data_IF_987852057006
#
_entry.id   IF_987852057006
#
_cell.length_a   1.000
_cell.length_b   1.000
_cell.length_c   1.000
_cell.angle_alpha   90.00
_cell.angle_beta   90.00
_cell.angle_gamma   90.00
#
_symmetry.space_group_name_H-M   'P 1'
#
loop_
_entity.id
_entity.type
_entity.pdbx_description
1 polymer ?
#
# COMPACT_ATOMS: atom_id res chain seq x y z
N UNK A 1 -17.82 -1.92 6.02
CA UNK A 1 -17.07 -1.90 5.52
C UNK A 1 -16.77 -2.09 4.59
N UNK A 2 -16.76 -2.21 3.28
CA UNK A 2 -16.61 -2.84 2.02
C UNK A 2 -15.21 -3.43 2.02
N UNK A 3 -15.07 -4.74 1.61
CA UNK A 3 -13.70 -5.28 1.71
C UNK A 3 -12.65 -4.63 1.21
N UNK A 4 -12.77 -4.53 0.04
CA UNK A 4 -11.40 -3.72 -0.73
C UNK A 4 -10.92 -2.40 -0.49
N UNK A 5 -11.83 -1.41 0.52
CA UNK A 5 -11.51 -0.42 1.21
C UNK A 5 -10.95 -1.39 2.36
N UNK A 6 -11.56 -1.85 3.29
CA UNK A 6 -10.71 -2.24 4.56
C UNK A 6 -9.24 -2.78 3.92
N UNK A 7 -9.33 -3.78 2.70
CA UNK A 7 -7.76 -3.77 2.38
C UNK A 7 -6.77 -2.93 2.15
N UNK A 8 -7.29 -1.78 1.79
CA UNK A 8 -6.42 -0.55 1.80
C UNK A 8 -6.05 -0.09 3.29
N UNK A 9 -7.16 0.13 3.97
CA UNK A 9 -6.60 0.03 5.34
C UNK A 9 -5.52 -0.70 5.76
N UNK A 10 -6.01 -2.03 6.00
CA UNK A 10 -5.29 -2.95 6.60
C UNK A 10 -3.33 -3.45 6.30
N UNK A 11 -3.76 -3.20 4.86
CA UNK A 11 -2.12 -2.90 4.17
C UNK A 11 -1.58 -1.49 4.76
N UNK A 12 -1.97 -0.89 4.75
CA UNK A 12 -1.23 0.82 5.03
C UNK A 12 -1.07 0.55 6.47
N UNK A 13 -1.61 -0.23 6.84
CA UNK A 13 -0.98 -0.08 8.91
C UNK A 13 0.00 -1.19 9.38
N UNK A 14 -0.07 -2.16 8.84
CA UNK A 14 1.45 -2.94 8.52
C UNK A 14 2.66 -2.63 7.30
N UNK A 15 2.43 -1.47 6.63
CA UNK A 15 3.43 -0.23 6.17
C UNK A 15 3.55 0.37 6.95
N UNK A 16 3.15 0.92 7.70
CA UNK A 16 3.23 2.16 8.72
C UNK A 16 4.40 1.06 10.09
N UNK A 17 3.49 0.25 10.93
CA UNK A 17 4.46 -0.68 11.29
C UNK A 17 5.54 -1.27 10.71
N UNK A 18 5.79 -1.70 9.84
CA UNK A 18 7.14 -2.17 9.45
C UNK A 18 8.13 -0.48 9.23
N UNK A 19 7.69 0.03 8.61
CA UNK A 19 8.80 1.12 8.26
C UNK A 19 9.24 2.31 9.24
N UNK A 20 8.39 2.59 10.39
CA UNK A 20 8.56 3.26 11.65
C UNK A 20 8.71 2.27 12.87
N UNK A 21 9.37 1.30 12.98
CA UNK A 21 9.17 0.20 14.25
C UNK A 21 10.51 -0.56 13.82
N UNK A 22 11.96 -0.30 14.25
CA UNK A 22 12.83 -1.16 13.92
C UNK A 22 13.06 -2.59 14.70
N UNK A 23 11.91 -2.58 15.90
CA UNK A 23 11.97 -3.91 16.67
C UNK A 23 10.73 -4.58 15.49
N UNK A 24 10.27 -4.53 14.76
CA UNK A 24 9.32 -5.18 14.28
C UNK A 24 9.62 -6.94 13.81
N UNK A 25 8.35 -7.80 13.83
CA UNK A 25 9.31 -8.63 13.92
C UNK A 25 9.15 -9.00 12.26
N UNK A 26 10.13 -10.04 11.29
CA UNK A 26 10.05 -10.24 9.94
C UNK A 26 8.64 -10.70 9.57
N UNK A 27 8.12 -11.29 10.20
CA UNK A 27 6.52 -11.65 9.80
C UNK A 27 5.36 -10.50 9.54
N UNK A 28 5.51 -9.59 10.12
CA UNK A 28 4.90 -8.21 9.71
C UNK A 28 5.47 -8.00 8.13
N UNK A 29 6.54 -7.74 7.70
CA UNK A 29 7.17 -7.69 6.42
C UNK A 29 6.27 -8.90 5.40
N UNK A 30 6.31 -10.29 5.81
CA UNK A 30 6.03 -11.13 5.18
C UNK A 30 4.28 -11.47 4.99
N UNK A 31 3.50 -10.77 6.16
CA UNK A 31 2.25 -10.03 6.14
C UNK A 31 2.11 -9.14 4.79
N UNK A 32 2.58 -8.39 5.16
CA UNK A 32 2.46 -7.20 4.10
C UNK A 32 2.74 -8.00 2.50
N UNK A 33 3.96 -8.64 2.36
CA UNK A 33 4.26 -9.32 0.93
C UNK A 33 2.99 -9.88 0.16
N UNK A 34 2.50 -10.66 1.07
CA UNK A 34 1.68 -11.71 0.83
C UNK A 34 0.06 -10.90 0.11
N UNK A 35 -0.15 -9.73 0.35
CA UNK A 35 -1.03 -9.13 0.12
C UNK A 35 -0.82 -8.52 -1.38
N UNK A 36 0.53 -9.00 -2.01
CA UNK A 36 0.91 -8.42 -3.72
C UNK A 36 1.04 -9.29 -4.33
N UNK A 37 0.40 -9.36 -5.68
CA UNK A 37 0.24 -10.40 -6.51
C UNK A 37 1.15 -10.59 -6.96
N UNK A 38 1.97 -11.98 -7.47
CA UNK A 38 3.50 -12.19 -8.36
C UNK A 38 3.27 -11.28 -9.09
N UNK A 39 2.42 -10.87 -10.08
CA UNK A 39 2.08 -9.99 -11.30
C UNK A 39 2.12 -8.63 -11.09
N UNK A 40 1.99 -8.20 -9.41
CA UNK A 40 2.28 -6.79 -9.31
C UNK A 40 2.91 -5.89 -9.58
N UNK A 41 2.53 -4.85 -10.46
CA UNK A 41 3.11 -3.30 -11.04
C UNK A 41 2.83 -1.84 -10.57
N UNK A 42 3.29 -1.14 -9.84
CA UNK A 42 3.02 0.01 -9.90
C UNK A 42 3.90 1.20 -10.72
N UNK A 43 3.22 2.46 -10.36
CA UNK A 43 3.94 3.74 -10.51
C UNK A 43 3.66 4.76 -9.64
N UNK A 44 5.35 4.61 -8.78
CA UNK A 44 5.53 5.47 -7.92
C UNK A 44 4.86 7.00 -8.23
N UNK A 45 4.48 7.80 -6.47
CA UNK A 45 4.72 9.54 -6.66
C UNK A 45 5.55 10.32 -7.39
N UNK A 46 6.78 9.84 -7.59
CA UNK A 46 7.57 10.16 -8.09
C UNK A 46 8.43 10.22 -9.60
N UNK A 47 7.45 8.69 -9.88
CA UNK A 47 6.97 8.61 -11.56
C UNK A 47 7.85 7.44 -11.59
N UNK A 48 8.74 6.54 -10.93
CA UNK A 48 9.13 5.17 -10.69
C UNK A 48 8.50 3.82 -11.42
N UNK A 49 8.61 2.95 -12.16
CA UNK A 49 8.15 1.93 -12.19
C UNK A 49 8.83 0.85 -11.12
N UNK A 50 8.17 -0.01 -10.63
CA UNK A 50 8.16 -1.21 -9.54
C UNK A 50 7.58 -2.27 -10.38
N UNK A 51 8.08 -3.68 -10.69
CA UNK A 51 7.44 -5.06 -10.57
C UNK A 51 7.31 -5.41 -8.84
N UNK A 52 6.90 -6.89 -8.72
CA UNK A 52 6.83 -7.21 -7.79
C UNK A 52 8.24 -7.39 -7.19
N UNK A 53 9.11 -8.23 -7.76
CA UNK A 53 10.57 -8.64 -7.10
C UNK A 53 10.88 -6.94 -6.82
N UNK A 54 11.22 -5.91 -7.49
CA UNK A 54 11.46 -4.54 -6.85
C UNK A 54 10.80 -4.70 -6.11
N UNK A 55 9.19 -4.16 -5.87
CA UNK A 55 8.35 -4.32 -4.38
C UNK A 55 9.42 -4.82 -3.53
N UNK A 56 9.03 -6.07 -3.61
CA UNK A 56 9.61 -7.41 -2.38
C UNK A 56 10.87 -6.56 -1.79
N UNK A 57 11.97 -6.16 -2.67
CA UNK A 57 13.08 -5.91 -2.15
C UNK A 57 13.24 -4.40 -1.75
N UNK A 58 12.41 -3.41 -2.10
CA UNK A 58 12.42 -2.68 -1.34
C UNK A 58 11.48 -2.05 0.32
N UNK A 59 10.66 -3.24 0.19
CA UNK A 59 10.14 -3.53 1.59
C UNK A 59 11.09 -3.61 2.64
N UNK A 60 11.74 -5.06 2.22
CA UNK A 60 12.45 -5.53 3.02
C UNK A 60 13.61 -4.67 3.50
N UNK A 61 14.22 -4.17 2.63
CA UNK A 61 15.20 -2.73 3.31
C UNK A 61 14.80 -1.90 3.71
N UNK A 62 13.32 -2.12 4.29
CA UNK A 62 13.03 -0.33 5.12
C UNK A 62 12.37 -0.82 6.61
N UNK A 63 12.70 -1.88 7.24
CA UNK A 63 12.15 -2.21 8.45
C UNK A 63 12.74 -0.68 9.14
N UNK A 64 11.79 -0.21 9.94
CA UNK A 64 12.03 0.86 10.71
C UNK A 64 13.45 2.04 10.31
N UNK A 65 13.20 2.41 8.90
CA UNK A 65 13.73 3.34 8.18
C UNK A 65 13.20 4.78 8.36
N UNK A 66 11.82 4.80 8.83
CA UNK A 66 11.20 6.14 9.08
C UNK A 66 10.69 6.23 10.42
N UNK A 67 11.20 6.10 11.10
CA UNK A 67 10.77 6.32 12.96
C UNK A 67 9.81 7.20 13.18
N UNK A 68 8.79 7.06 13.76
CA UNK A 68 7.92 7.75 14.09
C UNK A 68 6.60 8.30 12.40
N UNK A 69 6.59 7.60 11.84
CA UNK A 69 5.96 7.26 10.02
C UNK A 69 4.65 6.96 10.76
N UNK A 70 3.75 8.53 10.12
CA UNK A 70 2.04 8.36 10.48
C UNK A 70 1.34 8.30 8.94
N UNK A 71 0.25 7.30 8.66
CA UNK A 71 0.11 6.80 7.72
C UNK A 71 -1.00 7.01 7.80
N UNK A 72 -2.17 8.16 7.13
CA UNK A 72 -3.46 8.35 7.26
C UNK A 72 -3.57 7.96 6.05
N UNK A 73 -5.29 6.97 5.42
CA UNK A 73 -5.78 6.74 4.44
C UNK A 73 -7.18 7.48 4.32
N UNK A 74 -7.23 8.36 3.59
CA UNK A 74 -8.48 9.15 3.83
C UNK A 74 -9.31 8.97 2.26
N UNK A 75 -11.06 9.01 2.49
CA UNK A 75 -11.43 9.47 1.37
C UNK A 75 -11.15 8.01 0.67
N UNK A 76 -11.46 7.02 0.59
CA UNK A 76 -11.28 6.00 -0.23
C UNK A 76 -13.35 5.58 -0.78
N UNK A 77 -12.91 5.18 -2.26
CA UNK A 77 -13.99 5.41 -3.13
C UNK A 77 -13.46 4.21 -3.95
N UNK A 78 -14.72 3.16 -3.57
CA UNK A 78 -14.89 2.31 -4.71
C UNK A 78 -15.56 2.22 -6.45
N UNK A 79 -14.47 2.38 -7.00
CA UNK A 79 -14.73 2.91 -8.43
C UNK A 79 -15.22 2.08 -9.35
N UNK A 80 -15.37 0.97 -9.26
CA UNK A 80 -15.56 -0.02 -9.63
C UNK A 80 -15.63 -1.69 -9.17
N UNK A 81 -16.09 -2.10 -8.96
CA UNK A 81 -15.95 -3.92 -8.22
C UNK A 81 -16.85 -5.08 -8.77
N UNK A 82 -16.26 -6.12 -8.97
CA UNK A 82 -17.16 -7.60 -9.44
C UNK A 82 -16.87 -8.68 -8.64
N UNK A 83 -16.82 -10.01 -8.54
CA UNK A 83 -16.30 -10.98 -8.11
C UNK A 83 -15.06 -11.26 -8.12
N UNK A 84 -14.26 -10.49 -9.41
CA UNK A 84 -13.00 -10.59 -9.43
C UNK A 84 -12.27 -9.77 -8.98
N UNK A 85 -12.62 -8.33 -8.78
CA UNK A 85 -11.69 -7.82 -8.15
C UNK A 85 -11.94 -6.24 -8.27
N UNK A 86 -11.81 -5.31 -8.20
CA UNK A 86 -11.96 -3.66 -7.88
C UNK A 86 -10.96 -2.53 -7.75
N UNK A 87 -11.70 -1.39 -8.57
CA UNK A 87 -10.64 -0.19 -8.46
C UNK A 87 -11.45 0.36 -7.67
N UNK A 88 -10.33 1.08 -6.78
CA UNK A 88 -10.29 1.52 -5.60
C UNK A 88 -9.41 2.93 -5.32
N UNK A 89 -10.25 4.03 -5.78
CA UNK A 89 -9.00 4.90 -5.12
C UNK A 89 -9.24 6.05 -3.60
N UNK A 90 -8.39 6.41 -3.05
CA UNK A 90 -7.99 6.69 -1.87
C UNK A 90 -6.99 7.97 -1.92
N UNK A 91 -7.21 8.84 -0.79
CA UNK A 91 -5.60 9.46 -0.31
C UNK A 91 -5.69 8.98 0.53
N UNK A 92 -3.55 9.15 0.56
CA UNK A 92 -2.68 8.85 1.41
C UNK A 92 -1.71 10.15 2.01
N UNK A 93 -2.26 10.65 3.37
CA UNK A 93 -1.41 11.39 4.04
C UNK A 93 -0.23 10.51 5.04
N UNK A 94 1.21 11.17 4.95
CA UNK A 94 2.11 10.81 5.72
C UNK A 94 3.17 11.75 6.06
N UNK A 95 3.14 11.69 7.20
CA UNK A 95 4.09 12.56 8.38
C UNK A 95 5.29 12.21 9.26
N UNK A 96 6.15 12.52 9.09
CA UNK A 96 7.51 12.46 9.82
C UNK A 96 7.89 13.13 10.59
N UNK A 97 7.79 13.33 11.58
CA UNK A 97 8.33 14.10 12.78
C UNK A 97 9.48 15.51 12.22
N UNK A 98 8.91 16.72 13.02
CA UNK A 98 9.86 17.35 11.99
C UNK A 98 10.10 17.61 10.30
N UNK A 99 9.66 16.91 10.17
CA UNK A 99 9.16 17.33 8.03
C UNK A 99 7.45 17.55 7.75
N UNK A 100 7.41 18.42 6.84
CA UNK A 100 6.19 18.75 5.93
C UNK A 100 5.33 17.46 6.04
N UNK A 101 4.34 17.32 6.25
CA UNK A 101 3.23 16.29 5.76
C UNK A 101 2.92 16.35 4.35
N UNK A 102 3.08 15.23 3.47
CA UNK A 102 3.08 14.98 2.01
C UNK A 102 1.47 14.22 2.26
N UNK A 103 1.03 14.72 0.78
CA UNK A 103 -0.62 13.97 0.02
C UNK A 103 -0.69 13.63 -0.98
N UNK A 104 -0.57 12.35 -1.33
CA UNK A 104 -0.70 11.89 -2.39
C UNK A 104 -2.06 10.84 -2.73
N UNK A 105 -2.59 11.38 -3.99
CA UNK A 105 -3.53 10.67 -4.98
C UNK A 105 -3.33 9.74 -4.96
N UNK A 106 -3.81 8.12 -4.85
CA UNK A 106 -4.14 7.02 -5.18
C UNK A 106 -4.98 5.72 -5.73
N UNK A 107 -4.93 5.30 -6.58
CA UNK A 107 -5.51 4.42 -7.74
C UNK A 107 -4.92 2.82 -7.72
N UNK A 108 -5.95 1.95 -6.49
CA UNK A 108 -5.36 0.34 -6.81
C UNK A 108 -6.18 -0.36 -7.24
N UNK A 109 -5.70 -0.84 -8.50
CA UNK A 109 -6.45 -2.12 -9.24
C UNK A 109 -6.19 -3.59 -7.93
N UNK A 110 -7.19 -4.33 -7.50
CA UNK A 110 -7.60 -5.37 -6.84
C UNK A 110 -7.77 -6.72 -8.01
N UNK A 111 -7.10 -7.77 -7.72
CA UNK A 111 -7.80 -9.00 -8.32
C UNK A 111 -8.49 -10.20 -6.96
N UNK A 112 -8.71 -10.56 -7.12
CA UNK A 112 -9.54 -11.65 -6.39
C UNK A 112 -9.00 -13.13 -6.63
N UNK A 113 -8.04 -14.10 -5.99
CA UNK A 113 -7.87 -15.20 -6.16
C UNK A 113 -8.34 -16.27 -6.30
N UNK A 114 -8.44 -17.25 -6.95
CA UNK A 114 -9.26 -18.61 -7.16
C UNK A 114 -9.57 -18.89 -4.99
N UNK A 115 -8.77 -18.77 -4.32
CA UNK A 115 -9.28 -18.94 -2.84
C UNK A 115 -10.02 -18.01 -2.26
N UNK A 116 -9.81 -16.89 -3.16
CA UNK A 116 -11.00 -15.54 -2.72
C UNK A 116 -10.17 -14.45 -1.61
N UNK A 117 -9.08 -14.77 -2.02
CA UNK A 117 -7.92 -13.67 -1.26
C UNK A 117 -7.56 -12.47 -2.21
N UNK A 118 -8.07 -11.22 -1.65
CA UNK A 118 -7.84 -10.20 -2.44
C UNK A 118 -6.14 -9.76 -2.52
N UNK A 119 -5.83 -9.29 -3.58
CA UNK A 119 -4.31 -9.25 -4.02
C UNK A 119 -4.09 -7.93 -4.64
N UNK A 120 -3.11 -7.06 -4.25
CA UNK A 120 -3.11 -6.00 -4.75
C UNK A 120 -2.10 -6.30 -6.05
N UNK A 121 -2.83 -5.85 -7.51
CA UNK A 121 -2.51 -6.42 -9.11
C UNK A 121 -2.05 -4.87 -9.30
N UNK A 122 -2.01 -3.47 -9.58
CA UNK A 122 -1.20 -2.69 -9.81
C UNK A 122 -2.17 -0.99 -8.59
N UNK A 123 -1.18 -0.55 -8.49
CA UNK A 123 -1.01 0.97 -8.05
C UNK A 123 -0.07 2.04 -8.25
N UNK A 124 -1.37 3.16 -8.70
CA UNK A 124 -0.65 3.97 -9.15
C UNK A 124 -0.79 5.65 -8.69
N UNK A 125 0.29 6.36 -8.27
CA UNK A 125 0.55 7.06 -7.22
C UNK A 125 0.90 8.52 -7.96
N UNK A 126 0.16 9.77 -7.49
CA UNK A 126 0.70 11.23 -7.65
C UNK A 126 1.02 12.02 -6.60
N UNK A 127 1.58 13.02 -6.36
CA UNK A 127 1.48 13.81 -5.62
C UNK A 127 0.20 14.89 -5.74
N UNK A 128 -0.44 14.90 -4.41
CA UNK A 128 -1.47 16.21 -4.61
C UNK A 128 -0.61 17.60 -5.05
N UNK A 129 -1.63 18.31 -5.50
CA UNK A 129 -0.87 19.94 -6.24
C UNK A 129 -0.73 20.76 -5.36
#
# INVERSE_FOLDING_TARGET
MNRFVKEVFDAHGLIQRWFSDSAAPGQVCDELLARFSPAYSMVTFTGHRLDHPALCAFFRAQRGAKSGLKIEVEKPVVIAESEKGAVVAYQERQQLPGQPETLRYSTVLFVVDAEGKILWRHLHETPAA
#
